data_IF_722389671486
#
_entry.id   IF_722389671486
#
_cell.length_a   1.000
_cell.length_b   1.000
_cell.length_c   1.000
_cell.angle_alpha   90.00
_cell.angle_beta   90.00
_cell.angle_gamma   90.00
#
_symmetry.space_group_name_H-M   'P 1'
#
loop_
_entity.id
_entity.type
_entity.pdbx_description
1 polymer ?
#
# COMPACT_ATOMS: atom_id res chain seq x y z
N UNK A 1 28.73 -40.14 -3.87
CA UNK A 1 28.24 -38.73 -3.29
C UNK A 1 27.55 -38.11 -4.81
N UNK A 2 26.79 -37.60 -5.24
CA UNK A 2 26.15 -37.45 -6.37
C UNK A 2 25.27 -36.17 -6.38
N UNK A 3 25.79 -35.00 -7.15
CA UNK A 3 25.91 -33.63 -6.97
C UNK A 3 24.42 -33.41 -7.89
N UNK A 4 23.67 -33.10 -7.18
CA UNK A 4 22.49 -32.53 -7.61
C UNK A 4 22.54 -31.44 -8.55
N UNK A 5 22.40 -30.98 -9.89
CA UNK A 5 22.51 -29.94 -10.52
C UNK A 5 21.78 -29.18 -10.31
N UNK A 6 22.14 -27.65 -9.60
CA UNK A 6 21.51 -26.90 -9.46
C UNK A 6 20.54 -26.06 -10.99
N UNK A 7 19.29 -26.13 -10.86
CA UNK A 7 18.70 -25.78 -11.75
C UNK A 7 18.69 -24.65 -12.17
N UNK A 8 19.23 -24.24 -13.55
CA UNK A 8 19.00 -22.95 -13.98
C UNK A 8 18.16 -21.69 -12.79
N UNK A 9 18.54 -20.91 -12.52
CA UNK A 9 17.76 -19.92 -11.63
C UNK A 9 17.24 -19.14 -13.14
N UNK A 10 15.97 -19.37 -13.21
CA UNK A 10 15.21 -18.43 -14.44
C UNK A 10 15.50 -17.46 -14.23
N UNK A 11 16.12 -16.47 -15.15
CA UNK A 11 16.00 -14.81 -14.52
C UNK A 11 14.63 -13.90 -14.43
N UNK A 12 14.48 -13.87 -12.93
CA UNK A 12 13.37 -13.37 -12.13
C UNK A 12 12.89 -12.19 -13.22
N UNK A 13 11.42 -11.99 -13.14
CA UNK A 13 11.04 -11.47 -14.31
C UNK A 13 11.16 -9.65 -13.78
N UNK A 14 11.61 -8.69 -14.65
CA UNK A 14 11.88 -7.58 -14.33
C UNK A 14 11.05 -6.65 -13.28
N UNK A 15 10.76 -7.07 -12.45
CA UNK A 15 9.71 -6.22 -12.01
C UNK A 15 9.53 -4.84 -11.54
N UNK A 16 8.66 -4.31 -11.20
CA UNK A 16 9.47 -2.56 -10.73
C UNK A 16 9.72 -2.51 -9.88
N UNK A 17 10.46 -1.33 -9.34
CA UNK A 17 10.96 -1.04 -8.12
C UNK A 17 9.92 -0.90 -7.29
N UNK A 18 8.37 -0.46 -7.51
CA UNK A 18 8.03 0.74 -6.70
C UNK A 18 6.71 -0.57 -7.44
N UNK A 19 5.26 -0.66 -7.06
CA UNK A 19 4.34 -1.49 -6.84
C UNK A 19 3.38 -0.44 -6.08
N UNK A 20 2.12 0.53 -6.49
CA UNK A 20 1.73 0.85 -5.83
C UNK A 20 0.36 0.46 -6.11
N UNK A 21 -0.73 0.04 -4.51
CA UNK A 21 -1.72 -0.27 -4.74
C UNK A 21 -2.95 0.06 -3.86
N UNK A 22 -4.03 0.23 -5.34
CA UNK A 22 -5.34 1.15 -4.56
C UNK A 22 -6.26 0.10 -4.65
N UNK A 23 -7.11 0.48 -3.95
CA UNK A 23 -8.41 -0.62 -4.06
C UNK A 23 -9.81 -0.10 -3.42
N UNK A 24 -10.71 -0.40 -3.26
CA UNK A 24 -11.57 -0.30 -2.41
C UNK A 24 -11.50 -0.95 -0.89
N UNK A 25 -11.98 -1.28 0.25
CA UNK A 25 -12.41 -1.58 1.79
C UNK A 25 -12.55 -3.20 1.29
N UNK A 26 -11.58 -4.47 1.46
CA UNK A 26 -11.89 -5.84 1.48
C UNK A 26 -11.43 -6.07 -0.42
N UNK A 27 -11.41 -4.99 -1.33
CA UNK A 27 -11.13 -5.81 -2.25
C UNK A 27 -10.00 -6.53 -2.70
N UNK A 28 -8.89 -6.67 -1.41
CA UNK A 28 -7.64 -7.63 -1.81
C UNK A 28 -6.48 -7.05 -1.85
N UNK A 29 -6.44 -5.84 -1.38
CA UNK A 29 -4.96 -5.43 -1.98
C UNK A 29 -3.57 -5.57 -1.00
N UNK A 30 -4.21 -5.96 0.59
CA UNK A 30 -2.99 -6.54 1.52
C UNK A 30 -3.03 -7.60 0.93
N UNK A 31 -3.74 -8.45 0.15
CA UNK A 31 -3.81 -9.83 0.41
C UNK A 31 -2.58 -10.02 -0.81
N UNK A 32 -2.79 -9.01 -2.08
CA UNK A 32 -1.74 -8.88 -3.03
C UNK A 32 -0.48 -8.01 -2.77
N UNK A 33 0.03 -7.23 -1.67
CA UNK A 33 0.65 -7.04 -1.17
C UNK A 33 1.25 -8.01 -0.20
N UNK A 34 0.53 -8.79 0.04
CA UNK A 34 1.82 -10.17 1.09
C UNK A 34 2.15 -10.90 0.05
N UNK A 35 1.43 -11.36 -0.63
CA UNK A 35 1.85 -12.36 -2.04
C UNK A 35 3.33 -11.61 -2.54
N UNK A 36 3.34 -10.11 -2.94
CA UNK A 36 4.70 -9.77 -3.29
C UNK A 36 5.43 -9.77 -2.62
N UNK A 37 5.70 -9.96 -1.07
CA UNK A 37 6.36 -9.78 -0.38
C UNK A 37 7.04 -10.94 -0.16
N UNK A 38 6.29 -12.30 0.16
CA UNK A 38 6.14 -13.32 0.26
C UNK A 38 7.16 -13.88 -1.20
N UNK A 39 6.69 -13.57 -2.17
CA UNK A 39 7.04 -14.38 -3.46
C UNK A 39 8.58 -13.62 -4.40
N UNK A 40 8.28 -12.03 -4.17
CA UNK A 40 9.52 -11.44 -4.90
C UNK A 40 10.19 -10.72 -4.20
N UNK A 41 10.35 -10.50 -2.91
CA UNK A 41 11.10 -9.73 -2.19
C UNK A 41 10.67 -8.31 -1.85
N UNK A 42 9.52 -8.20 -2.07
CA UNK A 42 9.12 -6.78 -1.97
C UNK A 42 9.11 -6.43 -0.51
N UNK A 43 9.37 -5.05 0.09
CA UNK A 43 8.99 -4.58 1.18
C UNK A 43 7.69 -3.60 1.51
N UNK A 44 7.11 -4.02 2.51
CA UNK A 44 5.65 -3.13 2.70
C UNK A 44 6.42 -1.37 2.96
N UNK A 45 5.74 -1.13 2.54
CA UNK A 45 5.81 0.46 3.07
C UNK A 45 4.07 1.25 2.85
N UNK A 46 3.49 2.21 3.54
CA UNK A 46 2.02 2.78 3.04
C UNK A 46 2.52 4.17 3.08
N UNK A 47 1.58 5.44 2.86
CA UNK A 47 1.51 6.62 3.46
C UNK A 47 1.25 7.01 4.56
N UNK A 48 0.61 6.01 5.44
CA UNK A 48 0.00 6.31 6.76
C UNK A 48 0.97 5.93 7.49
N UNK A 49 2.06 5.70 7.23
CA UNK A 49 2.84 4.58 8.45
C UNK A 49 3.91 5.81 9.38
N UNK A 50 3.98 6.48 8.65
CA UNK A 50 4.61 8.04 8.71
C UNK A 50 3.27 8.36 9.95
N UNK A 51 2.34 8.77 9.48
CA UNK A 51 0.98 9.33 10.31
C UNK A 51 1.06 8.63 11.51
N UNK A 52 0.95 6.96 11.61
CA UNK A 52 1.46 6.55 13.00
C UNK A 52 2.11 6.63 13.35
N UNK A 53 3.50 6.97 13.01
CA UNK A 53 4.89 7.16 13.56
C UNK A 53 4.72 8.15 14.80
N UNK A 54 4.07 9.45 14.50
CA UNK A 54 4.12 10.77 14.76
C UNK A 54 2.83 11.10 15.68
N UNK A 55 2.02 10.32 15.37
CA UNK A 55 0.77 10.31 16.39
C UNK A 55 1.03 9.81 17.49
N UNK A 56 2.07 8.46 17.58
CA UNK A 56 2.14 7.41 18.19
C UNK A 56 3.40 8.41 19.26
N UNK A 57 4.48 9.00 18.82
CA UNK A 57 5.76 9.61 19.48
C UNK A 57 5.09 11.01 20.19
N UNK A 58 4.02 11.76 19.70
CA UNK A 58 3.31 13.22 20.12
C UNK A 58 2.36 12.25 21.45
N UNK A 59 1.79 11.32 21.13
CA UNK A 59 0.71 11.11 22.32
C UNK A 59 1.68 9.73 23.34
N UNK A 60 2.55 9.57 23.28
CA UNK A 60 3.61 8.59 24.28
C UNK A 60 2.67 7.25 24.38
N UNK A 61 1.94 6.86 23.02
CA UNK A 61 1.71 5.68 22.79
C UNK A 61 2.39 5.08 21.67
N UNK A 62 2.39 3.36 21.67
CA UNK A 62 2.93 2.36 20.75
C UNK A 62 1.62 2.66 19.33
N UNK A 63 2.66 2.71 17.78
CA UNK A 63 1.99 2.40 16.94
C UNK A 63 0.86 1.40 16.46
N UNK A 64 1.25 0.26 17.56
CA UNK A 64 0.39 -1.29 17.61
C UNK A 64 -1.03 -1.21 18.22
N UNK A 65 -0.85 -0.19 19.42
CA UNK A 65 -2.03 0.29 19.95
C UNK A 65 -3.17 1.53 19.34
N UNK A 66 -2.15 2.14 18.45
CA UNK A 66 -3.01 3.12 17.43
C UNK A 66 -4.09 2.19 16.17
N UNK A 67 -3.12 0.89 16.35
CA UNK A 67 -4.00 0.14 14.89
C UNK A 67 -4.82 -1.12 15.32
N UNK A 68 -4.78 -1.04 16.53
CA UNK A 68 -5.45 -2.27 17.40
C UNK A 68 -6.86 -2.47 16.81
N UNK A 69 -7.73 -3.00 16.04
CA UNK A 69 -8.71 -3.04 15.69
C UNK A 69 -10.16 -2.85 16.65
N UNK A 70 -9.77 -3.35 17.77
CA UNK A 70 -10.40 -3.50 18.93
C UNK A 70 -10.61 -2.54 19.86
N UNK A 71 -9.50 -1.35 19.69
CA UNK A 71 -10.13 -0.19 20.38
C UNK A 71 -9.88 1.15 19.47
N UNK A 72 -9.64 1.18 17.93
CA UNK A 72 -9.55 2.15 16.96
C UNK A 72 -10.55 2.92 17.40
N UNK A 73 -12.02 2.46 17.26
CA UNK A 73 -13.10 3.27 17.42
C UNK A 73 -13.22 3.79 18.53
N UNK A 74 -12.91 3.35 19.71
CA UNK A 74 -12.82 3.34 21.17
C UNK A 74 -12.30 5.33 21.56
N UNK A 75 -12.46 5.55 22.38
CA UNK A 75 -11.91 6.78 23.30
C UNK A 75 -11.02 6.18 23.84
N UNK A 76 -9.20 6.81 23.71
CA UNK A 76 -7.94 6.65 24.68
C UNK A 76 -7.78 7.75 25.35
N UNK A 77 -7.64 7.31 27.07
CA UNK A 77 -7.47 8.65 27.64
C UNK A 77 -6.01 8.81 27.15
N UNK A 78 -5.19 8.64 27.17
CA UNK A 78 -3.91 9.09 26.11
C UNK A 78 -3.90 9.76 24.93
N UNK A 79 -5.38 9.80 24.58
CA UNK A 79 -5.19 10.52 23.22
C UNK A 79 -6.34 11.70 23.45
N UNK A 80 -6.56 11.81 24.93
CA UNK A 80 -7.62 13.16 25.62
C UNK A 80 -8.88 12.55 25.36
N UNK A 81 -9.06 11.30 25.72
CA UNK A 81 -10.76 10.96 25.77
C UNK A 81 -10.93 10.88 24.23
N UNK A 82 -10.30 10.65 23.39
CA UNK A 82 -10.69 10.46 21.52
C UNK A 82 -10.11 9.21 21.08
N UNK A 83 -11.21 8.48 20.10
CA UNK A 83 -10.59 7.64 19.91
C UNK A 83 -9.14 7.61 18.96
N UNK A 84 -8.47 6.58 18.58
CA UNK A 84 -7.54 6.71 16.92
C UNK A 84 -7.62 6.47 15.92
N UNK A 85 -9.06 6.50 15.64
CA UNK A 85 -9.21 7.15 14.23
C UNK A 85 -9.58 8.16 13.76
N UNK A 86 -10.47 9.15 14.77
CA UNK A 86 -10.48 10.63 15.25
C UNK A 86 -9.09 11.10 14.87
N UNK A 87 -8.02 11.12 15.96
CA UNK A 87 -6.86 11.75 16.36
C UNK A 87 -6.12 11.63 15.05
N UNK A 88 -5.96 10.07 14.07
CA UNK A 88 -5.27 9.95 13.20
C UNK A 88 -5.66 10.74 11.85
N UNK A 89 -6.92 11.54 11.56
CA UNK A 89 -8.06 12.27 10.76
C UNK A 89 -7.72 13.43 10.39
N UNK A 90 -7.67 13.99 12.16
CA UNK A 90 -7.23 15.30 12.15
C UNK A 90 -6.04 15.30 11.97
N UNK A 91 -5.30 14.75 12.63
CA UNK A 91 -3.91 15.21 12.27
C UNK A 91 -2.89 14.95 10.51
N UNK A 92 -3.68 13.69 10.19
CA UNK A 92 -3.47 14.06 8.57
C UNK A 92 -4.08 14.68 8.02
N UNK A 93 -5.08 15.31 7.98
CA UNK A 93 -5.93 16.74 7.55
C UNK A 93 -5.14 17.88 7.62
N UNK A 94 -5.11 17.59 8.94
CA UNK A 94 -3.77 19.18 9.47
C UNK A 94 -2.52 19.16 8.65
N UNK A 95 -1.72 18.48 8.62
CA UNK A 95 -0.57 18.19 7.72
C UNK A 95 -0.62 18.53 6.58
N UNK A 96 -1.83 17.38 5.93
CA UNK A 96 -1.84 18.21 4.12
C UNK A 96 -2.12 19.81 3.95
N UNK A 97 -3.87 20.02 5.03
CA UNK A 97 -3.35 21.31 4.50
C UNK A 97 -2.08 22.68 4.77
N UNK A 98 -1.32 22.15 5.78
CA UNK A 98 -0.21 22.95 5.80
C UNK A 98 1.03 22.41 4.59
N UNK A 99 0.85 21.69 4.11
CA UNK A 99 2.11 20.68 2.80
C UNK A 99 1.03 19.28 1.95
N UNK A 100 0.20 19.43 1.38
CA UNK A 100 -0.61 18.54 0.29
C UNK A 100 0.48 17.36 -0.05
N UNK A 101 1.95 17.46 -0.27
CA UNK A 101 2.68 16.68 -0.76
C UNK A 101 3.33 15.89 0.71
N UNK A 102 2.96 16.61 2.23
CA UNK A 102 3.81 15.52 3.03
C UNK A 102 3.90 14.42 2.94
N UNK A 103 3.12 13.79 3.53
CA UNK A 103 3.35 12.69 3.44
C UNK A 103 3.23 11.93 2.25
N UNK A 104 3.84 11.96 0.83
CA UNK A 104 4.52 11.36 -0.33
C UNK A 104 5.68 11.98 0.27
N UNK A 105 6.47 12.84 0.49
CA UNK A 105 7.33 13.50 0.91
C UNK A 105 8.41 12.23 1.93
N UNK A 106 7.79 12.16 3.08
CA UNK A 106 7.86 10.73 4.05
C UNK A 106 8.39 9.39 3.56
N UNK A 107 7.21 9.23 2.51
CA UNK A 107 7.57 7.51 1.78
C UNK A 107 8.59 7.87 0.66
N UNK A 108 8.73 9.01 0.21
CA UNK A 108 9.86 9.13 -0.69
C UNK A 108 11.51 9.01 -0.28
N UNK A 109 10.87 9.79 1.40
CA UNK A 109 12.84 9.60 1.36
C UNK A 109 12.88 8.32 1.74
N UNK A 110 11.89 7.13 2.60
CA UNK A 110 12.13 6.08 2.59
C UNK A 110 12.43 5.04 1.67
N UNK A 111 12.10 5.39 0.35
CA UNK A 111 12.20 4.74 -1.08
C UNK A 111 13.65 5.04 -1.92
N UNK A 112 13.67 6.20 -1.61
CA UNK A 112 15.44 6.80 -2.16
C UNK A 112 16.59 7.00 -1.24
N UNK A 113 16.44 6.18 0.26
CA UNK A 113 17.19 5.98 0.79
C UNK A 113 18.54 5.31 0.42
N UNK A 114 19.77 5.69 0.18
CA UNK A 114 20.81 5.58 -0.62
C UNK A 114 21.77 4.53 0.11
N UNK A 115 21.67 4.52 1.40
CA UNK A 115 22.26 3.94 2.58
C UNK A 115 21.76 2.62 2.55
N UNK A 116 21.12 2.32 1.52
CA UNK A 116 20.55 1.10 2.12
C UNK A 116 20.43 0.05 0.31
N UNK A 117 20.94 -1.44 0.06
CA UNK A 117 20.81 -1.56 -0.85
C UNK A 117 19.52 -1.73 -1.78
N UNK A 118 19.49 -1.44 -3.09
CA UNK A 118 18.47 -1.24 -3.82
C UNK A 118 17.32 -2.21 -3.44
N UNK A 119 16.13 -1.89 -3.66
CA UNK A 119 14.99 -2.75 -2.77
C UNK A 119 13.64 -2.37 -3.81
N UNK A 120 12.61 -3.50 -3.53
CA UNK A 120 11.37 -3.40 -4.23
C UNK A 120 10.48 -2.69 -3.31
N UNK A 121 9.30 -1.84 -3.38
CA UNK A 121 8.50 -1.76 -2.57
C UNK A 121 7.05 -1.47 -2.90
N UNK A 122 6.79 -1.94 -2.05
CA UNK A 122 4.51 -2.38 -2.15
C UNK A 122 4.57 -1.04 -1.46
N UNK A 123 3.69 -0.15 -1.77
CA UNK A 123 2.85 0.90 -1.24
C UNK A 123 1.63 0.49 -0.98
N UNK A 124 1.23 0.20 0.02
CA UNK A 124 -0.15 -0.95 0.05
C UNK A 124 -1.52 0.08 0.79
N UNK A 125 -1.21 1.56 0.17
CA UNK A 125 -2.59 2.50 0.86
C UNK A 125 -2.50 3.47 0.07
N UNK A 126 -2.53 3.49 -1.42
CA UNK A 126 -2.37 4.33 -2.46
C UNK A 126 -4.29 5.00 -2.47
N UNK A 127 -4.65 6.24 -2.10
CA UNK A 127 -5.63 6.63 -2.16
C UNK A 127 -5.79 7.96 -2.67
N UNK A 128 -5.02 8.96 -3.15
CA UNK A 128 -5.02 10.40 -3.17
C UNK A 128 -4.45 10.73 -4.56
N UNK A 129 -4.88 11.35 -5.38
CA UNK A 129 -4.06 11.95 -6.49
C UNK A 129 -2.53 12.18 -6.71
N UNK A 130 -2.16 12.71 -5.57
CA UNK A 130 -0.96 13.10 -5.26
C UNK A 130 -0.09 11.38 -4.41
N UNK A 131 -0.32 11.55 -4.55
CA UNK A 131 -0.10 9.56 -3.67
C UNK A 131 -0.23 8.76 -5.22
N UNK A 132 -1.02 8.37 -5.94
CA UNK A 132 -0.78 8.11 -7.48
C UNK A 132 0.01 8.60 -8.39
N UNK A 133 0.22 9.93 -8.36
CA UNK A 133 0.90 10.38 -9.36
C UNK A 133 2.10 10.04 -9.08
N UNK A 134 2.62 10.26 -7.52
CA UNK A 134 4.16 10.02 -6.96
C UNK A 134 4.72 8.50 -7.43
N UNK A 135 3.49 7.29 -7.25
CA UNK A 135 3.82 6.25 -7.94
C UNK A 135 3.80 5.89 -9.29
N UNK A 136 3.22 6.30 -9.94
CA UNK A 136 3.15 6.35 -11.74
C UNK A 136 4.47 6.78 -11.96
N UNK A 137 5.24 8.23 -11.27
CA UNK A 137 6.00 8.37 -11.77
C UNK A 137 7.50 7.41 -11.36
N UNK A 138 7.33 6.67 -10.39
CA UNK A 138 8.85 5.95 -9.56
C UNK A 138 8.23 4.60 -9.52
N UNK A 139 7.08 3.86 -10.03
CA UNK A 139 7.32 2.61 -10.48
C UNK A 139 5.77 2.66 -11.60
N UNK A 140 4.71 1.56 -10.63
CA UNK A 140 3.37 1.13 -11.47
C UNK A 140 2.66 1.43 -10.33
N UNK A 141 1.13 2.20 -10.70
CA UNK A 141 -0.16 2.09 -10.34
C UNK A 141 -1.01 0.83 -9.96
N UNK A 142 -1.63 -0.10 -9.31
CA UNK A 142 -2.51 -0.89 -9.78
C UNK A 142 -3.42 -0.90 -8.83
N UNK A 143 -4.65 -0.75 -10.18
CA UNK A 143 -6.38 -1.00 -8.95
C UNK A 143 -6.62 -2.55 -9.45
N UNK A 144 -6.69 -2.94 -7.76
CA UNK A 144 -7.16 -4.05 -7.44
C UNK A 144 -8.79 -3.95 -6.92
N UNK A 145 -9.68 -4.59 -8.08
CA UNK A 145 -10.94 -4.67 -7.71
C UNK A 145 -11.64 -5.91 -7.59
N UNK A 146 -12.82 -6.48 -7.11
CA UNK A 146 -13.27 -7.19 -6.75
C UNK A 146 -14.59 -7.29 -6.94
N UNK A 147 -15.28 -7.52 -8.54
CA UNK A 147 -15.97 -7.03 -8.88
C UNK A 147 -17.58 -7.66 -8.74
N UNK A 148 -17.44 -8.48 -8.01
CA UNK A 148 -18.63 -9.17 -6.94
C UNK A 148 -19.07 -8.85 -5.71
N UNK A 149 -18.32 -8.11 -5.07
CA UNK A 149 -18.08 -7.95 -4.05
C UNK A 149 -19.14 -5.79 -3.69
N UNK A 150 -19.95 -6.19 -2.46
CA UNK A 150 -20.59 -5.26 -2.65
C UNK A 150 -20.40 -3.68 -2.34
N UNK A 151 -20.17 -2.71 -2.84
CA UNK A 151 -19.28 -1.39 -2.38
C UNK A 151 -20.16 -1.64 -0.53
N UNK A 152 -18.96 -0.85 0.07
CA UNK A 152 -19.06 -0.58 1.26
C UNK A 152 -19.70 0.12 1.72
N UNK A 153 -20.07 1.00 0.63
CA UNK A 153 -21.01 2.24 1.05
C UNK A 153 -19.96 3.41 1.60
N UNK A 154 -18.68 3.03 1.95
CA UNK A 154 -18.19 4.08 2.85
C UNK A 154 -17.88 5.39 2.01
N UNK A 155 -18.57 6.23 1.91
CA UNK A 155 -18.20 7.85 0.99
C UNK A 155 -17.29 8.65 1.95
N UNK A 156 -15.74 8.36 2.70
CA UNK A 156 -14.86 9.02 2.93
C UNK A 156 -14.39 9.42 1.92
N UNK A 157 -13.22 11.08 1.85
CA UNK A 157 -12.62 11.11 0.45
C UNK A 157 -11.65 10.35 0.62
N UNK A 158 -11.21 9.99 1.07
CA UNK A 158 -9.69 8.67 0.77
C UNK A 158 -10.18 7.40 -0.08
N UNK A 159 -11.32 7.06 0.43
CA UNK A 159 -11.80 6.13 -0.65
C UNK A 159 -12.42 6.40 -1.68
N UNK A 160 -12.72 7.35 -2.19
CA UNK A 160 -13.56 8.04 -3.61
C UNK A 160 -12.58 8.58 -4.18
N UNK A 161 -11.57 9.40 -3.76
CA UNK A 161 -10.61 10.29 -4.23
C UNK A 161 -9.67 9.71 -5.43
N UNK A 162 -10.37 8.24 -5.81
CA UNK A 162 -9.21 7.81 -7.15
C UNK A 162 -10.46 6.74 -7.84
N UNK A 163 -11.37 7.17 -7.53
CA UNK A 163 -12.70 6.84 -8.46
C UNK A 163 -12.59 6.70 -9.84
N UNK A 164 -12.02 8.66 -10.33
CA UNK A 164 -12.83 8.93 -11.49
C UNK A 164 -11.05 8.81 -12.18
N UNK A 165 -9.95 8.15 -11.33
CA UNK A 165 -8.45 7.88 -11.92
C UNK A 165 -8.27 6.91 -12.95
N UNK A 166 -7.77 7.15 -13.87
CA UNK A 166 -7.31 6.64 -14.92
C UNK A 166 -6.28 5.43 -14.84
N UNK A 167 -6.45 4.23 -14.15
CA UNK A 167 -5.65 3.15 -13.76
C UNK A 167 -5.06 2.26 -14.99
N UNK A 168 -3.65 2.77 -15.37
CA UNK A 168 -3.24 1.77 -15.99
C UNK A 168 -3.30 0.52 -16.54
N UNK A 169 -3.45 -0.30 -14.85
CA UNK A 169 -3.26 -1.56 -14.54
C UNK A 169 -4.57 -1.79 -14.06
N UNK A 170 -5.42 -2.35 -14.09
CA UNK A 170 -6.59 -3.54 -13.23
C UNK A 170 -5.96 -4.83 -12.93
N UNK A 171 -6.55 -5.20 -11.76
CA UNK A 171 -6.61 -6.88 -11.43
C UNK A 171 -7.46 -6.86 -10.77
N UNK A 172 -8.38 -8.16 -11.27
CA UNK A 172 -9.83 -8.59 -10.66
C UNK A 172 -9.32 -9.19 -9.82
N UNK A 173 -9.64 -9.31 -8.24
CA UNK A 173 -9.63 -10.07 -7.11
C UNK A 173 -10.75 -11.38 -7.27
N UNK A 174 -10.76 -12.61 -7.48
CA UNK A 174 -12.15 -13.81 -7.54
C UNK A 174 -11.52 -14.38 -6.49
N UNK A 175 -12.62 -14.82 -5.83
CA UNK A 175 -12.88 -15.33 -4.71
C UNK A 175 -12.27 -16.77 -4.50
N UNK A 176 -10.94 -17.13 -3.56
CA UNK A 176 -11.05 -18.42 -3.48
C UNK A 176 -9.44 -18.52 -4.24
N UNK A 177 -9.03 -17.39 -5.23
CA UNK A 177 -8.13 -17.34 -5.95
C UNK A 177 -6.93 -16.21 -5.98
N UNK A 178 -6.24 -16.13 -4.43
CA UNK A 178 -5.78 -15.25 -4.56
C UNK A 178 -4.28 -15.05 -5.38
N UNK A 179 -3.52 -16.05 -5.61
CA UNK A 179 -2.23 -16.08 -6.37
C UNK A 179 -2.89 -15.97 -7.66
N UNK A 180 -4.32 -16.16 -8.35
CA UNK A 180 -4.64 -15.17 -9.51
C UNK A 180 -3.96 -14.13 -9.78
N UNK A 181 -4.22 -13.03 -8.84
CA UNK A 181 -4.06 -11.74 -8.66
C UNK A 181 -2.61 -11.91 -9.18
N UNK A 182 -1.61 -12.57 -8.45
CA UNK A 182 0.27 -12.16 -8.56
C UNK A 182 0.17 -12.67 -9.78
N UNK A 183 -0.71 -13.54 -10.52
CA UNK A 183 -0.17 -14.37 -11.64
C UNK A 183 -0.65 -13.14 -12.89
N UNK A 184 -2.11 -12.66 -12.65
CA UNK A 184 -2.31 -11.37 -13.62
C UNK A 184 -0.97 -9.96 -13.49
N UNK A 185 -0.48 -10.05 -12.29
CA UNK A 185 0.21 -8.34 -12.45
C UNK A 185 1.55 -8.59 -12.98
N UNK A 186 1.72 -10.03 -12.65
CA UNK A 186 3.28 -10.02 -13.24
C UNK A 186 3.20 -10.31 -14.97
N UNK A 187 2.09 -11.09 -15.15
CA UNK A 187 2.04 -11.24 -16.99
C UNK A 187 1.73 -9.79 -17.33
N UNK A 188 1.05 -8.47 -16.43
CA UNK A 188 1.00 -7.22 -17.02
C UNK A 188 2.83 -6.00 -16.89
N UNK A 189 3.72 -7.27 -16.17
CA UNK A 189 4.78 -6.35 -15.96
C UNK A 189 5.95 -6.92 -17.23
N UNK A 190 5.73 -8.28 -17.78
CA UNK A 190 6.32 -8.47 -18.45
C UNK A 190 6.40 -7.84 -19.72
N UNK A 191 7.66 -7.71 -20.56
CA UNK A 191 7.46 -7.27 -21.84
C UNK A 191 7.09 -8.05 -22.23
N UNK A 192 5.77 -7.90 -23.61
CA UNK A 192 5.32 -8.65 -24.55
C UNK A 192 6.28 -8.69 -25.68
N UNK A 193 6.88 -9.86 -25.76
CA UNK A 193 7.26 -10.42 -27.03
C UNK A 193 6.52 -9.61 -28.09
N UNK A 194 6.65 -9.15 -28.98
CA UNK A 194 6.12 -8.69 -30.05
C UNK A 194 7.01 -8.91 -31.45
#
# INVERSE_FOLDING_TARGET
MTMIPSTPHEPEPDLPRIIGLSAKKRHGKDTLGALLMAHHGYQRIAFADALYAEVAARHGISVEALQDPATKESPLEALGGRSPRVVLQDYGMQRRAEDEEYWVRQVHAVVNDGTKPARRWVITDVRLPNEGAFVERHGILVRVERPDYPDSGDRHVSEMALDDWSFRYRIANREGEPEAMLCDLLALCLPSFS
#
